data_IF_690869026147
#
_entry.id   IF_690869026147
#
_cell.length_a   1.000
_cell.length_b   1.000
_cell.length_c   1.000
_cell.angle_alpha   90.00
_cell.angle_beta   90.00
_cell.angle_gamma   90.00
#
_symmetry.space_group_name_H-M   'P 1'
#
loop_
_entity.id
_entity.type
_entity.pdbx_description
1 polymer ?
#
# COMPACT_ATOMS: atom_id res chain seq x y z
N UNK A 1 33.89 -10.53 5.04
CA UNK A 1 33.60 -10.68 3.85
C UNK A 1 31.68 -10.63 3.76
N UNK A 2 31.87 -9.60 3.58
CA UNK A 2 30.52 -8.31 3.62
C UNK A 2 30.70 -7.22 2.76
N UNK A 3 30.85 -7.73 1.72
CA UNK A 3 31.17 -6.13 0.92
C UNK A 3 30.95 -6.69 -0.94
N UNK A 4 29.63 -7.40 -1.11
CA UNK A 4 29.45 -8.03 -2.75
C UNK A 4 28.17 -7.77 -3.32
N UNK A 5 27.13 -7.47 -2.44
CA UNK A 5 26.03 -7.31 -2.75
C UNK A 5 25.85 -5.75 -2.55
N UNK A 6 26.39 -4.74 -2.38
CA UNK A 6 25.95 -3.56 -2.16
C UNK A 6 26.44 -3.06 -3.77
N UNK A 7 27.11 -3.43 -4.96
CA UNK A 7 27.08 -3.61 -6.23
C UNK A 7 26.19 -3.87 -7.21
N UNK A 8 25.11 -4.23 -6.63
CA UNK A 8 24.29 -5.13 -7.41
C UNK A 8 23.54 -3.84 -7.22
N UNK A 9 22.45 -3.51 -6.48
CA UNK A 9 22.01 -2.93 -5.91
C UNK A 9 22.19 -1.31 -6.70
N UNK A 10 23.16 -1.16 -6.56
CA UNK A 10 23.60 0.22 -7.08
C UNK A 10 23.80 0.50 -8.29
N UNK A 11 23.94 -0.86 -9.41
CA UNK A 11 24.18 -1.28 -10.82
C UNK A 11 22.44 -1.48 -10.92
N UNK A 12 21.23 -1.93 -10.51
CA UNK A 12 20.26 -2.21 -10.50
C UNK A 12 19.77 -0.97 -10.50
N UNK A 13 19.97 0.76 -10.01
CA UNK A 13 19.52 1.22 -9.91
C UNK A 13 20.00 1.97 -11.45
N UNK A 14 21.37 1.69 -11.29
CA UNK A 14 22.15 2.46 -12.35
C UNK A 14 21.87 1.59 -13.96
N UNK A 15 21.37 0.65 -14.29
CA UNK A 15 20.87 -0.38 -15.09
C UNK A 15 19.00 -0.37 -15.03
N UNK A 16 18.28 0.40 -14.35
CA UNK A 16 17.08 0.64 -14.13
C UNK A 16 17.59 2.01 -15.31
N UNK A 17 18.11 3.01 -14.48
CA UNK A 17 18.28 4.07 -15.72
C UNK A 17 19.05 3.70 -16.93
N UNK A 18 19.90 2.76 -17.02
CA UNK A 18 20.62 2.34 -18.50
C UNK A 18 19.95 1.40 -19.48
N UNK A 19 18.90 0.72 -18.72
CA UNK A 19 18.31 -0.10 -19.50
C UNK A 19 16.59 0.98 -20.13
N UNK A 20 16.83 1.71 -19.87
CA UNK A 20 15.69 3.02 -20.75
C UNK A 20 16.23 3.57 -21.54
N UNK A 21 17.19 3.22 -21.74
CA UNK A 21 18.50 3.99 -22.97
C UNK A 21 18.11 3.23 -24.21
N UNK A 22 17.19 3.87 -24.79
CA UNK A 22 16.61 4.16 -26.07
C UNK A 22 16.70 5.64 -26.13
N UNK A 23 17.52 6.56 -27.10
CA UNK A 23 17.65 7.84 -26.86
C UNK A 23 16.82 8.70 -26.65
N UNK A 24 15.41 8.59 -26.84
CA UNK A 24 14.00 9.85 -27.10
C UNK A 24 13.41 9.65 -25.48
N UNK A 25 13.89 9.36 -24.70
CA UNK A 25 12.97 9.18 -23.11
C UNK A 25 12.63 10.00 -21.67
N UNK A 26 14.55 10.60 -22.03
CA UNK A 26 14.70 11.81 -21.45
C UNK A 26 13.92 12.88 -21.24
N UNK A 27 12.67 12.93 -22.12
CA UNK A 27 11.73 13.79 -22.25
C UNK A 27 10.54 14.01 -21.01
N UNK A 28 10.57 12.91 -20.04
CA UNK A 28 9.51 13.01 -19.29
C UNK A 28 10.30 13.91 -17.46
N UNK A 29 11.45 14.00 -18.08
CA UNK A 29 12.20 14.87 -16.81
C UNK A 29 13.23 15.58 -17.70
N UNK A 30 12.62 16.50 -18.60
CA UNK A 30 13.49 17.61 -19.19
C UNK A 30 12.59 18.57 -19.03
N UNK A 31 13.08 20.18 -18.31
CA UNK A 31 13.41 20.99 -18.79
C UNK A 31 12.23 21.85 -18.58
N UNK A 32 11.43 21.58 -17.24
CA UNK A 32 10.09 23.19 -16.76
C UNK A 32 10.29 22.51 -15.23
N UNK A 33 10.29 23.60 -15.06
CA UNK A 33 10.23 24.26 -13.37
C UNK A 33 10.28 23.40 -12.04
N UNK A 34 10.09 24.44 -10.97
CA UNK A 34 10.67 23.82 -9.82
C UNK A 34 9.02 22.83 -9.26
N UNK A 35 8.77 21.54 -9.76
CA UNK A 35 8.05 20.67 -10.03
C UNK A 35 8.39 19.51 -8.64
N UNK A 36 7.44 19.50 -7.72
CA UNK A 36 7.76 18.28 -6.57
C UNK A 36 6.97 16.99 -7.08
N UNK A 37 7.96 16.21 -7.15
CA UNK A 37 7.23 14.42 -7.71
C UNK A 37 7.35 13.59 -6.28
N UNK A 38 5.75 13.26 -6.17
CA UNK A 38 5.58 12.46 -5.01
C UNK A 38 5.77 10.77 -4.68
N UNK A 39 6.82 10.58 -3.77
CA UNK A 39 6.85 9.13 -3.74
C UNK A 39 6.12 8.12 -2.58
N UNK A 40 6.40 7.29 -2.92
CA UNK A 40 5.38 6.08 -1.74
C UNK A 40 5.70 6.89 -0.33
N UNK A 41 7.01 7.31 -0.34
CA UNK A 41 7.78 7.16 1.02
C UNK A 41 7.10 8.12 1.90
N UNK A 42 6.86 7.39 3.27
CA UNK A 42 6.17 8.53 4.35
C UNK A 42 7.07 8.40 5.64
N UNK A 43 7.17 9.24 6.41
CA UNK A 43 7.74 9.76 8.07
C UNK A 43 6.58 9.29 8.54
N UNK A 44 6.77 8.67 9.82
CA UNK A 44 6.21 7.51 11.02
C UNK A 44 5.86 8.31 12.20
N UNK A 45 5.75 8.27 13.37
CA UNK A 45 5.67 8.18 14.87
C UNK A 45 7.64 7.97 15.08
N UNK A 46 7.80 8.79 16.09
CA UNK A 46 9.54 8.30 16.04
C UNK A 46 10.33 8.66 15.11
N UNK A 47 10.18 9.95 14.29
CA UNK A 47 10.88 10.78 12.71
C UNK A 47 11.47 9.26 12.08
N UNK A 48 10.78 8.20 11.73
CA UNK A 48 11.32 6.56 11.23
C UNK A 48 10.78 7.21 9.79
N UNK A 49 11.53 6.56 8.88
CA UNK A 49 10.72 6.67 7.18
C UNK A 49 10.56 5.28 6.81
N UNK A 50 9.43 5.28 5.69
CA UNK A 50 8.69 3.50 5.60
C UNK A 50 8.48 3.96 4.42
N UNK A 51 8.32 2.80 3.33
CA UNK A 51 7.69 2.82 2.22
C UNK A 51 5.85 2.04 2.39
N UNK A 52 5.54 3.21 1.96
CA UNK A 52 3.60 2.30 2.10
C UNK A 52 3.47 2.06 1.29
N UNK A 53 4.05 0.93 0.22
CA UNK A 53 3.83 0.36 -0.65
C UNK A 53 4.58 -1.57 -0.14
N UNK A 54 5.56 -1.09 0.93
CA UNK A 54 6.36 -2.79 1.26
C UNK A 54 5.85 -2.60 3.14
N UNK A 55 5.60 -1.29 3.36
CA UNK A 55 6.10 -1.50 4.74
C UNK A 55 7.26 -1.28 5.87
N UNK A 56 8.08 -1.72 4.52
CA UNK A 56 9.62 -1.64 5.29
C UNK A 56 10.42 -0.30 5.53
N UNK A 57 11.34 -0.34 6.46
CA UNK A 57 11.97 1.20 6.82
C UNK A 57 13.20 1.67 5.55
N UNK A 58 13.26 2.56 5.71
CA UNK A 58 14.11 3.21 4.69
C UNK A 58 15.54 2.95 5.33
N UNK A 59 16.37 2.80 4.54
CA UNK A 59 17.97 2.82 4.55
C UNK A 59 18.71 3.90 3.79
N UNK A 60 18.19 4.33 3.35
CA UNK A 60 18.60 5.56 2.25
C UNK A 60 18.13 6.29 2.04
N UNK A 61 19.20 7.56 2.17
CA UNK A 61 18.14 9.07 2.23
C UNK A 61 19.02 9.84 1.52
N UNK A 62 18.42 10.88 0.87
CA UNK A 62 19.04 11.86 -0.38
C UNK A 62 18.42 13.33 -0.10
N UNK A 63 18.28 13.71 1.25
CA UNK A 63 17.92 14.74 1.29
C UNK A 63 18.42 16.43 0.79
N UNK A 64 17.46 16.86 0.40
CA UNK A 64 17.81 18.43 0.53
C UNK A 64 18.22 18.92 1.16
N UNK A 65 19.50 19.97 1.39
CA UNK A 65 20.02 20.98 2.45
C UNK A 65 19.02 21.54 3.42
N UNK A 66 18.61 21.04 4.49
CA UNK A 66 17.44 21.74 5.83
C UNK A 66 15.95 20.80 5.57
N UNK A 67 16.27 19.86 4.65
CA UNK A 67 15.19 18.88 4.81
C UNK A 67 15.69 17.24 5.57
N UNK A 68 14.71 16.82 6.03
CA UNK A 68 13.42 17.35 6.65
C UNK A 68 13.34 18.28 7.32
N UNK A 69 12.33 19.36 7.39
CA UNK A 69 12.00 20.20 8.42
C UNK A 69 10.71 19.98 9.19
N UNK A 70 10.19 19.17 9.55
CA UNK A 70 9.21 18.68 9.98
C UNK A 70 7.99 18.97 9.99
N UNK A 71 6.83 18.96 10.91
CA UNK A 71 5.61 19.78 10.36
C UNK A 71 4.43 18.63 10.13
N UNK A 72 3.40 19.22 9.35
CA UNK A 72 2.31 18.53 8.95
C UNK A 72 2.73 17.85 7.30
N UNK A 73 4.05 17.31 7.40
CA UNK A 73 4.45 17.15 6.02
C UNK A 73 5.40 15.82 6.57
N UNK A 74 4.46 13.99 6.08
CA UNK A 74 4.45 13.38 6.43
C UNK A 74 5.23 12.61 5.02
N UNK A 75 4.51 13.21 4.06
CA UNK A 75 5.58 12.60 2.62
C UNK A 75 6.58 12.96 1.97
N UNK A 76 7.20 11.73 1.22
CA UNK A 76 8.59 12.19 0.59
C UNK A 76 8.18 12.59 -0.77
N UNK A 77 9.17 13.82 -1.41
CA UNK A 77 8.82 14.32 -2.83
C UNK A 77 10.21 13.99 -3.37
N UNK A 78 10.84 13.87 -4.57
CA UNK A 78 11.57 14.32 -4.91
C UNK A 78 11.55 16.04 -5.86
N UNK A 79 12.48 16.74 -5.56
CA UNK A 79 12.57 17.62 -6.22
C UNK A 79 14.13 17.99 -7.00
N UNK A 80 14.11 17.93 -8.49
CA UNK A 80 14.67 18.19 -9.37
C UNK A 80 15.51 19.81 -9.23
N UNK A 81 16.94 20.04 -8.82
CA UNK A 81 17.56 21.15 -8.49
C UNK A 81 18.65 20.85 -8.98
N UNK A 82 19.29 21.86 -9.59
CA UNK A 82 20.75 21.92 -10.43
C UNK A 82 21.10 20.80 -11.23
N UNK A 83 19.88 20.13 -11.57
CA UNK A 83 20.16 18.55 -12.03
C UNK A 83 20.85 17.36 -10.91
N UNK A 84 20.53 17.75 -9.76
CA UNK A 84 20.20 17.10 -8.75
C UNK A 84 19.10 16.80 -8.42
N UNK A 85 18.42 15.28 -8.01
CA UNK A 85 17.32 14.70 -7.23
C UNK A 85 17.52 14.72 -5.89
N UNK A 86 16.75 15.69 -5.54
CA UNK A 86 16.71 15.56 -3.30
C UNK A 86 15.31 15.54 -2.93
N UNK A 87 15.39 14.88 -2.05
CA UNK A 87 14.19 14.93 -1.05
C UNK A 87 14.24 15.52 -0.36
N UNK A 88 12.23 16.30 -0.44
CA UNK A 88 11.95 17.26 0.91
C UNK A 88 10.80 16.35 0.96
N UNK A 89 10.39 16.26 2.81
CA UNK A 89 9.13 16.37 3.78
C UNK A 89 8.18 17.32 2.55
N UNK A 90 6.77 16.58 2.64
CA UNK A 90 6.06 17.56 2.43
C UNK A 90 4.82 17.41 2.74
N UNK A 91 3.63 18.08 2.76
CA UNK A 91 2.00 17.29 3.38
C UNK A 91 2.04 16.57 2.24
N UNK A 92 1.05 15.84 2.91
CA UNK A 92 1.08 14.69 1.58
C UNK A 92 -0.83 14.99 1.09
N UNK A 93 -1.12 15.91 1.53
CA UNK A 93 -2.15 16.00 0.95
C UNK A 93 -2.51 17.39 0.04
N UNK A 94 -1.21 17.74 -0.57
CA UNK A 94 -0.96 18.61 -1.92
C UNK A 94 -1.02 18.22 -3.03
N UNK A 95 -1.11 18.58 -3.73
CA UNK A 95 -1.23 18.17 -5.44
C UNK A 95 0.50 18.28 -5.75
N UNK A 96 0.55 16.74 -6.34
CA UNK A 96 1.74 16.81 -7.09
C UNK A 96 1.53 15.70 -7.90
N UNK A 97 2.79 15.41 -9.30
CA UNK A 97 2.88 14.38 -9.81
C UNK A 97 3.28 13.59 -9.20
N UNK A 98 3.07 12.20 -9.44
CA UNK A 98 4.23 10.73 -8.95
C UNK A 98 4.30 10.11 -9.53
N UNK A 99 5.24 9.31 -8.88
CA UNK A 99 5.58 7.76 -9.73
C UNK A 99 5.32 6.98 -9.00
N UNK A 100 4.96 5.83 -10.13
CA UNK A 100 4.63 4.78 -9.91
C UNK A 100 5.70 3.56 -9.87
N UNK A 101 5.95 2.88 -9.36
CA UNK A 101 7.20 1.53 -8.85
C UNK A 101 6.48 0.26 -9.54
N UNK A 102 6.85 -0.43 -10.10
CA UNK A 102 6.51 -1.99 -10.30
C UNK A 102 7.17 -2.92 -10.07
N UNK A 103 6.92 -3.36 -8.58
CA UNK A 103 7.62 -3.95 -8.10
C UNK A 103 7.70 -5.58 -8.41
N UNK A 104 8.45 -6.09 -9.57
CA UNK A 104 8.67 -7.40 -9.36
C UNK A 104 8.86 -8.34 -8.34
N UNK A 105 7.17 -9.19 -7.79
CA UNK A 105 8.05 -10.12 -6.41
C UNK A 105 8.82 -10.94 -7.19
N UNK A 106 9.68 -11.56 -6.20
CA UNK A 106 10.52 -13.03 -6.55
C UNK A 106 9.35 -13.78 -6.85
N UNK A 107 8.50 -14.33 -6.84
CA UNK A 107 7.02 -15.24 -7.57
C UNK A 107 7.06 -14.38 -8.75
N UNK A 108 7.10 -13.46 -9.81
CA UNK A 108 6.69 -13.01 -10.71
C UNK A 108 7.85 -13.18 -11.59
N UNK A 109 9.37 -12.93 -10.80
CA UNK A 109 10.33 -13.15 -11.68
C UNK A 109 10.65 -14.83 -12.20
N UNK A 110 9.87 -15.94 -10.93
CA UNK A 110 10.19 -17.18 -10.62
C UNK A 110 9.41 -17.51 -12.13
N UNK A 111 8.02 -16.67 -12.51
CA UNK A 111 6.55 -16.88 -13.02
C UNK A 111 7.17 -16.52 -14.63
N UNK A 112 8.10 -15.47 -14.59
CA UNK A 112 8.19 -15.05 -15.77
C UNK A 112 9.67 -15.82 -16.10
N UNK A 113 10.62 -16.55 -15.47
CA UNK A 113 11.45 -17.44 -15.56
C UNK A 113 10.79 -18.73 -15.97
N UNK A 114 9.89 -19.00 -15.24
CA UNK A 114 9.18 -20.34 -15.72
C UNK A 114 8.37 -20.09 -16.87
N UNK A 115 7.49 -18.85 -17.55
CA UNK A 115 7.32 -18.55 -18.53
C UNK A 115 8.44 -18.90 -19.59
N UNK A 116 9.32 -18.06 -19.52
CA UNK A 116 10.24 -18.02 -20.70
C UNK A 116 11.44 -19.48 -20.81
N UNK A 117 11.58 -19.89 -19.15
CA UNK A 117 11.58 -21.66 -20.03
C UNK A 117 10.64 -22.48 -20.11
N UNK A 118 9.57 -21.83 -20.20
CA UNK A 118 8.40 -22.95 -20.58
C UNK A 118 8.30 -22.59 -22.63
N UNK A 119 8.90 -21.53 -22.42
CA UNK A 119 8.36 -20.96 -24.56
C UNK A 119 9.66 -21.76 -24.25
N UNK A 120 10.76 -21.64 -23.72
CA UNK A 120 12.15 -22.37 -23.84
C UNK A 120 12.09 -23.38 -24.12
N UNK A 121 11.37 -24.14 -23.63
CA UNK A 121 11.01 -25.17 -23.55
C UNK A 121 10.28 -26.04 -24.37
N UNK A 122 9.29 -24.80 -25.21
CA UNK A 122 8.11 -25.00 -26.31
C UNK A 122 9.23 -25.17 -27.77
N UNK A 123 10.39 -24.51 -27.58
CA UNK A 123 11.39 -24.76 -28.71
C UNK A 123 12.25 -25.74 -28.63
N UNK A 124 12.54 -25.61 -27.36
CA UNK A 124 13.72 -26.92 -27.02
C UNK A 124 13.24 -28.71 -26.93
N UNK A 125 11.65 -28.23 -27.38
CA UNK A 125 10.92 -29.78 -27.35
C UNK A 125 10.85 -30.08 -28.79
N UNK A 126 11.13 -29.24 -29.68
CA UNK A 126 11.63 -29.70 -31.04
C UNK A 126 13.05 -30.60 -31.15
N UNK A 127 13.59 -30.49 -30.33
CA UNK A 127 15.06 -31.16 -30.27
C UNK A 127 15.78 -31.82 -29.48
N UNK A 128 15.34 -32.24 -28.25
CA UNK A 128 15.84 -33.32 -27.38
C UNK A 128 14.85 -34.01 -26.33
N UNK A 129 14.30 -35.48 -26.76
CA UNK A 129 14.21 -36.32 -25.56
C UNK A 129 15.20 -37.00 -25.12
N UNK A 130 15.70 -36.57 -23.60
CA UNK A 130 16.22 -37.38 -22.73
C UNK A 130 16.14 -36.60 -21.06
N UNK A 131 15.71 -37.62 -19.89
CA UNK A 131 16.23 -37.69 -18.97
C UNK A 131 15.96 -36.49 -17.65
N UNK A 132 15.73 -37.21 -16.83
CA UNK A 132 15.27 -36.51 -15.27
C UNK A 132 16.38 -35.70 -14.15
N UNK A 133 15.97 -35.22 -12.96
CA UNK A 133 16.10 -35.48 -11.69
C UNK A 133 15.13 -34.42 -10.97
N UNK A 134 14.72 -34.74 -9.85
CA UNK A 134 14.07 -33.93 -8.59
C UNK A 134 14.87 -33.17 -7.78
N UNK A 135 14.02 -31.93 -7.44
CA UNK A 135 14.39 -31.83 -5.80
C UNK A 135 12.62 -30.79 -4.97
N UNK A 136 12.64 -31.19 -3.88
CA UNK A 136 12.05 -30.18 -2.83
C UNK A 136 12.94 -29.77 -2.09
N UNK A 137 12.42 -28.36 -1.38
CA UNK A 137 12.80 -27.69 -0.24
C UNK A 137 13.28 -26.48 -0.34
N UNK A 138 12.44 -25.89 0.17
CA UNK A 138 12.99 -23.93 0.53
C UNK A 138 12.27 -23.37 0.99
N UNK A 139 11.25 -23.40 2.28
CA UNK A 139 10.51 -22.50 2.64
C UNK A 139 10.94 -23.00 4.63
N UNK A 140 12.50 -23.10 4.81
CA UNK A 140 12.51 -22.83 6.43
C UNK A 140 13.61 -21.41 6.86
N UNK A 141 13.94 -20.78 6.10
CA UNK A 141 15.40 -20.02 5.93
C UNK A 141 15.24 -18.54 6.06
N UNK A 142 14.08 -18.08 6.95
CA UNK A 142 13.79 -16.76 6.86
C UNK A 142 12.99 -16.07 8.27
N UNK A 143 13.74 -17.18 9.05
CA UNK A 143 13.24 -16.79 10.87
C UNK A 143 13.02 -15.17 11.37
N UNK A 144 11.56 -15.05 10.62
CA UNK A 144 11.14 -13.90 11.13
C UNK A 144 9.80 -13.69 11.37
N UNK A 145 9.16 -14.67 12.43
CA UNK A 145 8.07 -14.69 12.73
C UNK A 145 7.91 -14.73 14.36
N UNK A 146 8.39 -14.06 14.98
CA UNK A 146 8.32 -14.24 16.47
C UNK A 146 8.32 -12.86 17.49
N UNK A 147 7.60 -11.78 16.73
CA UNK A 147 7.14 -10.47 17.70
C UNK A 147 6.52 -9.71 17.23
N UNK A 148 5.52 -10.12 15.58
CA UNK A 148 4.12 -9.69 16.29
C UNK A 148 2.95 -10.43 16.96
N UNK A 149 2.78 -9.65 17.60
CA UNK A 149 1.53 -10.20 18.27
C UNK A 149 0.42 -10.48 17.30
N UNK A 150 -0.22 -11.99 17.43
CA UNK A 150 -1.44 -12.72 16.56
C UNK A 150 -2.57 -11.53 16.74
N UNK A 151 -3.04 -11.08 15.52
CA UNK A 151 -4.05 -10.33 15.27
C UNK A 151 -4.86 -10.91 15.28
N UNK A 152 -5.97 -10.67 16.17
CA UNK A 152 -7.57 -11.18 16.16
C UNK A 152 -8.63 -10.92 14.71
N UNK A 153 -8.56 -11.88 13.79
CA UNK A 153 -9.02 -11.46 12.25
C UNK A 153 -10.45 -12.09 12.34
N UNK A 154 -11.21 -11.45 12.27
CA UNK A 154 -12.44 -11.62 11.59
C UNK A 154 -12.52 -11.97 10.14
N UNK A 155 -13.67 -12.93 9.35
CA UNK A 155 -13.31 -13.62 8.26
C UNK A 155 -14.63 -13.56 7.50
N UNK A 156 -14.90 -12.93 6.57
CA UNK A 156 -16.02 -13.01 5.82
C UNK A 156 -15.49 -13.43 4.16
N UNK A 157 -16.77 -14.35 3.39
CA UNK A 157 -16.18 -14.79 2.10
C UNK A 157 -14.65 -15.15 1.97
N UNK A 158 -14.50 -14.06 0.85
CA UNK A 158 -12.48 -14.36 0.40
C UNK A 158 -11.94 -13.13 1.31
N UNK A 159 -12.18 -12.53 2.48
CA UNK A 159 -11.68 -11.65 3.27
C UNK A 159 -11.78 -11.53 4.34
N UNK A 160 -10.13 -11.50 4.99
CA UNK A 160 -10.00 -11.38 6.59
C UNK A 160 -9.85 -9.61 7.09
N UNK A 161 -10.36 -9.33 7.99
CA UNK A 161 -10.82 -8.20 8.58
C UNK A 161 -10.25 -7.93 9.73
N UNK A 162 -9.36 -6.77 10.51
CA UNK A 162 -8.42 -6.55 11.91
C UNK A 162 -9.35 -5.31 12.28
N UNK A 163 -9.86 -4.97 13.00
CA UNK A 163 -10.49 -3.74 13.87
C UNK A 163 -9.41 -3.39 14.88
N UNK A 164 -8.42 -2.63 14.71
CA UNK A 164 -7.04 -1.56 15.07
C UNK A 164 -7.49 -1.04 16.08
N UNK A 165 -8.00 -1.35 17.75
CA UNK A 165 -8.78 -0.27 18.20
C UNK A 165 -7.08 -0.25 19.46
N UNK A 166 -6.42 -0.67 19.31
CA UNK A 166 -4.95 -0.49 19.79
C UNK A 166 -4.50 0.74 20.45
N UNK A 167 -4.33 1.98 19.15
CA UNK A 167 -4.32 2.98 18.78
C UNK A 167 -5.18 3.91 18.13
N UNK A 168 -5.02 4.97 18.38
CA UNK A 168 -5.45 6.07 16.93
C UNK A 168 -4.33 6.85 16.61
N UNK A 169 -4.65 6.44 15.21
CA UNK A 169 -3.63 7.48 14.08
C UNK A 169 -5.11 8.31 13.02
N UNK A 170 -3.93 8.81 12.29
CA UNK A 170 -4.45 9.25 10.95
C UNK A 170 -4.39 8.09 10.03
N UNK A 171 -5.16 8.42 9.04
CA UNK A 171 -5.50 7.54 7.70
C UNK A 171 -4.12 6.57 6.90
N UNK A 172 -3.34 7.48 7.46
CA UNK A 172 -1.32 7.58 6.35
C UNK A 172 -1.12 6.32 7.64
N UNK A 173 -0.86 6.50 8.89
CA UNK A 173 -0.97 5.60 10.13
C UNK A 173 -1.12 4.89 10.18
N UNK A 174 -2.84 4.37 9.54
CA UNK A 174 -3.42 3.33 9.61
C UNK A 174 -3.49 2.59 8.55
N UNK A 175 -3.17 2.85 7.42
CA UNK A 175 -2.81 2.32 6.70
C UNK A 175 -1.35 1.67 5.96
N UNK A 176 -0.41 2.24 6.86
CA UNK A 176 0.80 1.38 7.02
C UNK A 176 0.58 0.46 7.85
N UNK A 177 -0.09 0.93 9.22
CA UNK A 177 0.09 -0.29 9.88
C UNK A 177 -0.61 -1.39 9.67
N UNK A 178 -1.97 -1.44 8.39
CA UNK A 178 -2.35 -2.50 7.72
C UNK A 178 -1.20 -3.38 6.80
N UNK A 179 -0.62 -2.30 6.13
CA UNK A 179 0.42 -2.81 5.42
C UNK A 179 1.50 -3.17 6.15
N UNK A 180 1.83 -2.73 7.38
CA UNK A 180 2.85 -3.89 7.95
C UNK A 180 3.15 -5.03 7.88
N UNK A 181 1.50 -5.16 8.15
CA UNK A 181 0.81 -6.64 8.81
C UNK A 181 0.42 -7.02 7.18
N UNK A 182 0.75 -7.14 6.21
CA UNK A 182 -0.15 -7.61 4.42
C UNK A 182 -1.27 -7.33 4.36
N UNK A 183 -1.81 -6.38 5.12
CA UNK A 183 -3.60 -6.08 4.82
C UNK A 183 -3.60 -4.78 3.96
N UNK A 184 -4.46 -4.20 4.05
CA UNK A 184 -4.65 -2.60 3.41
C UNK A 184 -6.07 -2.48 4.13
N UNK A 185 -5.82 -0.63 4.15
CA UNK A 185 -7.53 -0.07 5.59
C UNK A 185 -8.47 -0.55 4.16
N UNK A 186 -9.48 -0.74 4.89
CA UNK A 186 -10.74 -1.59 4.50
C UNK A 186 -11.36 -0.92 3.30
N UNK A 187 -11.72 -1.33 2.48
CA UNK A 187 -12.85 -1.24 1.32
C UNK A 187 -14.22 -2.09 1.72
N UNK A 188 -14.90 -0.99 1.80
CA UNK A 188 -16.52 -1.18 2.29
C UNK A 188 -17.42 -0.93 0.68
N UNK A 189 -17.21 -2.23 0.13
CA UNK A 189 -17.27 -2.47 -1.22
C UNK A 189 -19.33 -2.62 -1.26
N UNK A 190 -19.39 -3.46 -0.58
CA UNK A 190 -20.92 -3.61 -0.51
C UNK A 190 -22.09 -3.51 0.49
N UNK A 191 -23.42 -3.50 0.58
CA UNK A 191 -24.15 -3.65 1.90
C UNK A 191 -24.00 -4.49 2.81
N UNK A 192 -23.13 -5.83 2.55
CA UNK A 192 -23.57 -6.82 3.11
C UNK A 192 -22.10 -7.28 3.94
N UNK A 193 -20.90 -6.38 3.43
CA UNK A 193 -19.75 -6.16 4.44
C UNK A 193 -19.87 -5.30 5.03
N UNK A 194 -20.67 -4.01 5.12
CA UNK A 194 -21.20 -2.86 5.98
C UNK A 194 -21.38 -3.62 7.03
N UNK A 195 -22.53 -4.43 6.89
CA UNK A 195 -23.04 -5.25 7.99
C UNK A 195 -22.76 -6.37 8.64
N UNK A 196 -21.94 -6.80 8.44
CA UNK A 196 -20.97 -7.39 8.79
C UNK A 196 -19.78 -7.25 9.62
N UNK A 197 -19.33 -5.48 9.24
CA UNK A 197 -18.47 -4.80 9.95
C UNK A 197 -19.49 -4.47 11.12
N UNK A 198 -20.42 -4.32 10.99
CA UNK A 198 -21.46 -3.32 11.71
C UNK A 198 -21.53 -4.51 13.35
N UNK A 199 -21.96 -5.55 12.43
CA UNK A 199 -21.85 -6.85 13.39
C UNK A 199 -20.94 -6.84 14.65
N UNK A 200 -19.60 -6.95 14.16
CA UNK A 200 -18.43 -6.69 14.60
C UNK A 200 -17.51 -6.24 15.70
N UNK A 201 -18.23 -4.70 15.00
CA UNK A 201 -17.64 -3.63 15.89
C UNK A 201 -18.97 -3.54 17.19
N UNK A 202 -20.32 -4.17 17.08
CA UNK A 202 -21.20 -4.10 17.89
C UNK A 202 -20.67 -4.96 19.30
N UNK A 203 -20.00 -6.46 18.42
CA UNK A 203 -19.50 -7.69 19.75
C UNK A 203 -18.42 -6.88 20.37
N UNK A 204 -17.75 -5.74 19.89
CA UNK A 204 -16.42 -5.35 19.82
C UNK A 204 -16.93 -3.84 21.34
N UNK A 205 -17.96 -4.35 21.85
CA UNK A 205 -18.22 -2.63 22.40
C UNK A 205 -17.48 -1.03 21.80
N UNK A 206 -17.51 -1.50 20.09
CA UNK A 206 -16.81 -0.70 19.73
C UNK A 206 -18.11 0.96 19.23
N UNK A 207 -19.08 0.97 20.14
CA UNK A 207 -20.35 2.03 19.50
C UNK A 207 -19.88 3.43 20.03
N UNK A 208 -19.92 4.30 18.67
CA UNK A 208 -19.77 5.55 18.81
C UNK A 208 -18.13 5.81 19.05
N UNK A 209 -17.09 4.63 18.63
CA UNK A 209 -16.04 5.34 17.93
C UNK A 209 -15.98 4.91 16.73
N UNK A 210 -15.00 5.83 16.32
CA UNK A 210 -14.91 6.43 14.90
C UNK A 210 -13.59 5.34 14.49
N UNK A 211 -13.89 4.68 13.17
CA UNK A 211 -12.57 3.99 11.96
C UNK A 211 -12.53 4.27 11.20
N UNK A 212 -11.34 4.78 10.43
CA UNK A 212 -11.11 4.92 9.16
C UNK A 212 -11.34 4.07 8.21
N UNK A 213 -11.59 3.77 7.21
CA UNK A 213 -11.69 3.11 5.78
C UNK A 213 -10.62 4.14 4.76
N UNK A 214 -10.24 2.97 4.21
CA UNK A 214 -9.60 3.67 3.00
C UNK A 214 -10.24 4.77 2.02
N UNK A 215 -11.27 4.91 1.92
CA UNK A 215 -11.93 5.83 1.38
C UNK A 215 -12.00 7.14 1.54
N UNK A 216 -11.48 8.22 0.09
CA UNK A 216 -10.74 9.32 0.34
C UNK A 216 -11.27 10.15 -1.51
N UNK A 217 -11.30 11.75 -1.11
CA UNK A 217 -11.64 12.05 -2.47
C UNK A 217 -10.80 12.22 -3.43
N UNK A 218 -11.18 12.31 -4.76
CA UNK A 218 -10.20 12.84 -5.53
C UNK A 218 -9.61 14.24 -5.77
N UNK A 219 -8.56 14.57 -5.58
CA UNK A 219 -8.08 16.23 -5.40
C UNK A 219 -9.17 16.36 -6.95
N UNK A 220 -9.53 18.34 -6.81
CA UNK A 220 -10.60 18.76 -7.72
C UNK A 220 -11.86 18.01 -8.00
N UNK A 221 -11.87 16.91 -7.75
CA UNK A 221 -12.94 15.79 -7.93
C UNK A 221 -14.25 15.81 -6.95
N UNK A 222 -15.35 15.97 -7.18
CA UNK A 222 -16.48 15.56 -6.36
C UNK A 222 -16.42 13.92 -6.50
N UNK A 223 -15.82 13.26 -6.50
CA UNK A 223 -15.47 11.80 -6.82
C UNK A 223 -14.78 11.19 -5.69
N UNK A 224 -15.40 10.10 -5.46
CA UNK A 224 -14.57 9.46 -3.71
C UNK A 224 -14.09 8.00 -4.56
N UNK A 225 -13.00 7.90 -3.87
CA UNK A 225 -12.31 6.18 -4.04
C UNK A 225 -11.50 5.45 -2.95
N UNK A 226 -11.71 4.38 -3.30
CA UNK A 226 -10.87 3.80 -2.64
C UNK A 226 -9.94 3.19 -2.80
N UNK A 227 -8.37 4.37 -1.73
CA UNK A 227 -6.92 4.95 -2.35
C UNK A 227 -6.30 3.68 -2.60
N UNK A 228 -6.61 2.42 -1.70
CA UNK A 228 -5.53 1.34 -1.46
C UNK A 228 -5.81 0.49 -2.87
N UNK A 229 -6.85 0.41 -3.77
CA UNK A 229 -7.36 -0.02 -5.16
C UNK A 229 -7.24 0.95 -5.83
N UNK A 230 -7.47 2.02 -5.77
CA UNK A 230 -7.87 3.15 -7.12
C UNK A 230 -9.23 3.00 -7.32
N UNK A 231 -9.92 2.19 -7.17
CA UNK A 231 -11.52 2.20 -7.55
C UNK A 231 -12.24 2.94 -7.14
N UNK A 232 -13.53 3.10 -8.02
CA UNK A 232 -14.29 4.22 -7.74
C UNK A 232 -15.43 3.69 -6.50
N UNK A 233 -15.89 4.42 -6.01
CA UNK A 233 -16.72 4.02 -4.64
C UNK A 233 -18.17 4.49 -5.46
N UNK A 234 -19.02 2.64 -5.42
CA UNK A 234 -20.24 2.51 -6.07
C UNK A 234 -21.29 2.48 -4.67
N UNK A 235 -20.82 1.67 -3.39
CA UNK A 235 -21.70 1.54 -2.22
C UNK A 235 -21.15 2.77 -1.30
N UNK A 236 -22.05 3.38 -1.13
CA UNK A 236 -22.20 4.48 0.34
C UNK A 236 -23.22 4.37 1.48
N UNK A 237 -22.79 4.29 2.82
CA UNK A 237 -23.48 3.96 4.08
C UNK A 237 -23.46 5.61 4.82
N UNK A 238 -23.83 6.98 4.18
CA UNK A 238 -23.19 8.39 4.46
C UNK A 238 -24.72 8.17 5.46
N UNK A 239 -23.82 9.01 7.26
CA UNK A 239 -24.53 9.20 8.13
C UNK A 239 -25.29 10.69 7.22
N UNK A 240 -26.64 10.85 7.83
CA UNK A 240 -27.40 11.74 8.14
C UNK A 240 -26.64 13.43 7.61
N UNK A 241 -26.86 13.83 6.66
CA UNK A 241 -25.89 15.08 6.26
C UNK A 241 -25.05 14.88 6.05
N UNK A 242 -24.07 14.11 5.48
CA UNK A 242 -22.62 13.63 4.71
C UNK A 242 -22.73 13.29 3.80
N UNK A 243 -21.89 13.48 2.52
CA UNK A 243 -20.64 14.26 3.14
C UNK A 243 -20.40 15.20 3.28
N UNK A 244 -19.47 15.78 4.06
CA UNK A 244 -19.59 17.41 4.96
C UNK A 244 -18.90 18.48 3.30
N UNK A 245 -19.28 19.41 3.46
CA UNK A 245 -19.11 20.72 2.14
C UNK A 245 -17.76 21.08 2.26
N UNK A 246 -17.34 20.67 3.76
CA UNK A 246 -15.96 21.20 4.04
C UNK A 246 -14.60 20.89 3.15
N UNK A 247 -13.81 21.44 2.82
CA UNK A 247 -12.81 21.21 1.59
C UNK A 247 -11.67 20.51 2.24
N UNK A 248 -11.61 20.16 3.74
CA UNK A 248 -10.26 19.86 4.81
C UNK A 248 -11.40 18.03 4.42
N UNK A 249 -12.42 18.17 4.62
CA UNK A 249 -13.45 17.25 4.94
C UNK A 249 -12.75 15.98 3.96
N UNK A 250 -11.95 15.15 3.92
CA UNK A 250 -11.47 14.69 2.29
C UNK A 250 -11.35 13.13 2.99
N UNK A 251 -11.17 12.31 3.95
CA UNK A 251 -11.20 11.13 4.10
C UNK A 251 -12.45 10.46 4.96
N UNK A 252 -12.47 9.03 4.86
CA UNK A 252 -14.24 8.69 4.74
C UNK A 252 -13.72 7.81 6.24
N UNK A 253 -14.41 8.11 7.59
CA UNK A 253 -14.23 7.26 8.50
C UNK A 253 -16.03 6.61 8.62
N UNK A 254 -15.71 5.48 9.63
CA UNK A 254 -16.95 4.55 9.60
C UNK A 254 -17.56 4.75 11.50
N UNK A 255 -18.08 4.74 11.90
CA UNK A 255 -19.10 5.01 12.99
C UNK A 255 -20.49 4.25 13.14
N UNK A 256 -20.14 3.12 14.17
CA UNK A 256 -21.48 2.77 14.54
C UNK A 256 -22.52 3.94 15.55
N UNK A 257 -23.57 4.45 14.73
CA UNK A 257 -24.14 5.21 15.68
C UNK A 257 -26.09 4.59 15.29
N UNK A 258 -26.57 4.38 16.56
CA UNK A 258 -27.85 3.68 16.75
C UNK A 258 -27.86 2.56 15.96
N UNK A 259 -26.74 1.58 16.21
CA UNK A 259 -26.77 -0.03 16.12
C UNK A 259 -26.64 0.00 14.12
N UNK A 260 -25.90 1.23 13.79
CA UNK A 260 -25.93 1.32 12.13
C UNK A 260 -24.67 1.74 12.21
N UNK A 261 -23.67 1.25 11.25
CA UNK A 261 -22.42 1.72 11.06
C UNK A 261 -22.34 2.31 9.49
N UNK A 262 -21.98 3.84 10.34
CA UNK A 262 -23.10 4.57 8.94
C UNK A 262 -21.04 5.49 8.47
N UNK A 263 -21.35 6.46 7.61
CA UNK A 263 -20.10 7.21 7.24
C UNK A 263 -20.01 8.47 7.33
N UNK A 264 -19.17 8.85 7.58
CA UNK A 264 -18.63 10.30 7.26
C UNK A 264 -17.42 11.43 6.56
N UNK A 265 -17.74 11.83 6.22
CA UNK A 265 -15.61 12.57 5.59
C UNK A 265 -15.52 13.42 6.62
N UNK A 266 -14.42 13.35 6.85
CA UNK A 266 -13.25 13.94 7.69
C UNK A 266 -12.20 14.86 7.68
N UNK A 267 -11.58 15.26 7.85
CA UNK A 267 -10.11 15.67 7.94
C UNK A 267 -9.33 14.44 8.10
N UNK A 268 -8.75 14.23 7.27
CA UNK A 268 -7.31 12.93 7.28
C UNK A 268 -6.55 12.65 8.19
N UNK A 269 -6.47 14.53 8.62
CA UNK A 269 -4.90 14.25 10.12
C UNK A 269 -5.60 14.36 10.95
N UNK A 270 -7.35 14.24 11.55
CA UNK A 270 -7.37 13.38 12.93
C UNK A 270 -7.36 11.88 12.67
N UNK A 271 -7.09 11.61 14.45
CA UNK A 271 -6.58 10.13 14.98
C UNK A 271 -8.21 9.56 15.28
N UNK A 272 -7.72 8.61 14.36
CA UNK A 272 -8.82 7.32 15.10
C UNK A 272 -8.38 5.95 14.72
N UNK A 273 -9.48 5.06 15.49
CA UNK A 273 -9.29 4.08 15.54
C UNK A 273 -9.22 3.39 13.49
N UNK A 274 -9.29 2.31 13.05
CA UNK A 274 -9.22 1.63 11.97
C UNK A 274 -9.42 0.47 12.08
N UNK A 275 -9.98 0.08 10.76
CA UNK A 275 -9.84 -1.13 10.15
C UNK A 275 -9.47 -1.35 8.58
N UNK A 276 -8.55 -2.85 8.72
CA UNK A 276 -7.77 -3.23 8.08
C UNK A 276 -8.45 -4.44 7.42
N UNK A 277 -8.19 -4.59 5.48
CA UNK A 277 -9.29 -5.97 5.32
C UNK A 277 -7.65 -6.23 4.24
N UNK A 278 -7.59 -7.65 4.17
CA UNK A 278 -6.47 -8.61 3.76
C UNK A 278 -7.60 -9.57 2.41
N UNK A 279 -6.84 -9.65 1.07
CA UNK A 279 -7.74 -11.08 0.84
C UNK A 279 -7.30 -12.34 1.43
N UNK A 280 -8.29 -13.61 1.89
CA UNK A 280 -8.38 -14.73 1.75
C UNK A 280 -8.43 -15.60 0.91
N UNK A 281 -7.50 -15.87 0.40
CA UNK A 281 -6.89 -17.60 -0.43
C UNK A 281 -8.07 -17.89 0.16
N UNK A 282 -8.67 -19.28 -1.48
CA UNK A 282 -9.40 -20.01 -0.91
C UNK A 282 -8.99 -21.08 0.20
N UNK A 283 -9.34 -21.79 0.80
CA UNK A 283 -9.03 -23.55 1.38
C UNK A 283 -8.81 -24.07 0.10
N UNK A 284 -7.27 -24.58 -0.43
CA UNK A 284 -7.49 -25.38 -1.40
C UNK A 284 -7.70 -26.84 -0.95
N UNK A 285 -7.32 -26.91 0.32
CA UNK A 285 -7.72 -28.51 1.03
C UNK A 285 -9.06 -28.53 0.89
N UNK A 286 -10.14 -28.02 0.59
CA UNK A 286 -11.60 -28.16 0.25
C UNK A 286 -12.14 -28.74 -0.68
N UNK A 287 -11.31 -28.52 -1.62
CA UNK A 287 -11.87 -28.98 -3.08
C UNK A 287 -11.92 -30.50 -3.16
N UNK A 288 -13.70 -30.70 -3.23
CA UNK A 288 -13.41 -32.27 -3.30
C UNK A 288 -13.40 -32.03 -5.24
N UNK A 289 -12.70 -32.54 -5.88
CA UNK A 289 -12.97 -33.32 -7.35
C UNK A 289 -13.96 -34.10 -7.51
N UNK A 290 -14.78 -33.93 -7.99
CA UNK A 290 -16.33 -34.28 -8.42
C UNK A 290 -16.36 -34.57 -10.31
#
# INVERSE_FOLDING_TARGET
MIFKNLNLIVLSMYLILQSSYGEDNTKCVQDSSSEYILTSFTRIPDDKYVSLTSGKTLTYFNWYQGQPNGGKEECIALYLKNSELQWHDVSCWNKYYFICEVVWTNREEELLHVLNTTLQKQIDIEHNIRTHCNLPLFLELFGLRDTIPTLNLYHRVNKSYYIGNIFKGNVLHAEQFCRYHDMSLVNIETQEENNFLEEKLLEADSSGEEFWTSGTKIPDSRKWIWFTTGRKISYFNWLKGQPDSNKNSQCIEAQVTNDQLQWSSKDCWKEYYFICEAARLPDLSRVEYS
#
